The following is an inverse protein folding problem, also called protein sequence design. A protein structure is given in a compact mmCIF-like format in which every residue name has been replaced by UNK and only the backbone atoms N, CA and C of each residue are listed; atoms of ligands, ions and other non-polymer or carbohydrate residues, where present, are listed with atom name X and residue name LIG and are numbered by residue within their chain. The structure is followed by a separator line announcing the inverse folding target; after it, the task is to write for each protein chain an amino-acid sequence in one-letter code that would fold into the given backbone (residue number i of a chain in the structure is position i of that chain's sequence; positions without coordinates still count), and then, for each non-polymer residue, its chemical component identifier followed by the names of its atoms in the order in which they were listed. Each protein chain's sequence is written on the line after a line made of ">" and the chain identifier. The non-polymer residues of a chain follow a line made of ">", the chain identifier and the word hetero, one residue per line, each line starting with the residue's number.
data_IF_987607891018
#
_entry.id   IF_987607891018
#
_cell.length_a   1.000
_cell.length_b   1.000
_cell.length_c   1.000
_cell.angle_alpha   90.00
_cell.angle_beta   90.00
_cell.angle_gamma   90.00
#
_symmetry.space_group_name_H-M   'P 1'
#
loop_
_entity.id
_entity.type
_entity.pdbx_description
1 polymer ?
#
# COMPACT_ATOMS: atom_id res chain seq x y z
N UNK A 1 12.97 15.96 25.89
CA UNK A 1 13.85 16.64 25.40
C UNK A 1 14.83 15.71 25.27
N UNK A 2 16.07 15.28 24.46
CA UNK A 2 17.38 14.54 24.90
C UNK A 2 18.56 15.26 25.22
N UNK A 3 18.28 16.81 25.16
CA UNK A 3 19.41 17.31 25.40
C UNK A 3 20.79 17.97 24.38
N UNK A 4 20.01 17.15 23.54
CA UNK A 4 20.89 17.06 21.87
C UNK A 4 21.39 19.01 21.44
N UNK A 5 22.11 19.07 20.91
CA UNK A 5 22.13 20.01 19.66
C UNK A 5 21.69 19.98 18.47
N UNK A 6 20.96 20.79 18.14
CA UNK A 6 20.76 20.36 16.53
C UNK A 6 21.78 20.58 15.48
N UNK A 7 22.83 20.86 15.73
CA UNK A 7 24.01 21.33 14.77
C UNK A 7 24.66 19.99 14.50
N UNK A 8 24.16 18.61 15.45
CA UNK A 8 24.82 17.62 15.43
C UNK A 8 24.07 16.84 13.99
N UNK A 9 22.42 17.56 13.75
CA UNK A 9 22.03 17.16 12.22
C UNK A 9 22.07 17.85 11.49
N UNK A 10 22.47 17.09 9.59
CA UNK A 10 22.51 17.48 9.11
C UNK A 10 21.06 18.53 8.29
N UNK A 11 21.45 19.44 7.63
CA UNK A 11 20.11 19.99 7.32
C UNK A 11 19.35 19.31 6.34
N UNK A 12 17.93 19.87 7.08
CA UNK A 12 16.94 19.01 6.46
C UNK A 12 16.24 19.71 5.11
N UNK A 13 16.11 19.39 3.88
CA UNK A 13 15.15 19.96 3.01
C UNK A 13 14.54 19.07 1.59
N UNK A 14 13.78 19.74 1.30
CA UNK A 14 12.26 18.79 0.53
C UNK A 14 13.16 18.37 -0.51
N UNK A 15 11.95 17.05 -0.99
CA UNK A 15 12.80 16.18 -1.67
C UNK A 15 12.72 16.78 -3.47
N UNK A 16 11.76 17.77 -3.64
CA UNK A 16 12.04 18.55 -4.70
C UNK A 16 13.35 19.88 -4.55
N UNK A 17 14.04 19.74 -3.84
CA UNK A 17 15.28 20.40 -3.42
C UNK A 17 16.47 20.28 -3.75
N UNK A 18 17.03 21.03 -5.09
CA UNK A 18 18.69 20.91 -5.48
C UNK A 18 19.51 20.80 -4.45
N UNK A 19 19.98 20.38 -4.25
CA UNK A 19 21.42 20.14 -2.79
C UNK A 19 22.69 20.60 -3.42
N UNK A 20 22.81 20.28 -5.00
CA UNK A 20 24.53 20.00 -5.71
C UNK A 20 23.92 20.02 -7.02
N UNK A 21 25.27 19.03 -7.40
CA UNK A 21 25.78 18.76 -8.54
C UNK A 21 26.20 17.68 -8.53
N UNK A 22 26.17 16.54 -9.68
CA UNK A 22 26.47 15.11 -9.82
C UNK A 22 28.47 15.71 -9.73
N UNK A 23 28.94 15.13 -9.02
CA UNK A 23 30.49 15.21 -9.26
C UNK A 23 31.02 14.80 -10.39
N UNK A 24 32.36 15.81 -10.77
CA UNK A 24 32.64 15.51 -12.08
C UNK A 24 33.36 14.16 -12.47
N UNK A 25 33.73 13.40 -11.58
CA UNK A 25 34.11 12.22 -11.68
C UNK A 25 33.42 10.83 -12.08
N UNK A 26 32.48 11.22 -11.24
CA UNK A 26 30.99 10.23 -11.49
C UNK A 26 30.58 10.33 -12.88
N UNK A 27 30.42 11.91 -13.36
CA UNK A 27 29.49 12.36 -14.40
C UNK A 27 30.63 11.80 -15.87
N UNK A 28 31.68 11.37 -15.44
CA UNK A 28 32.89 11.00 -16.89
C UNK A 28 32.60 9.15 -16.30
N UNK A 29 32.71 8.97 -15.08
CA UNK A 29 32.16 7.75 -15.21
C UNK A 29 31.11 7.17 -16.02
N UNK A 30 30.00 7.78 -16.22
CA UNK A 30 28.87 8.02 -16.75
C UNK A 30 28.86 8.18 -17.91
N UNK A 31 29.46 8.65 -18.79
CA UNK A 31 29.54 9.38 -19.69
C UNK A 31 28.81 11.05 -20.35
N UNK A 32 28.83 11.29 -19.08
CA UNK A 32 27.52 12.72 -19.08
C UNK A 32 28.89 13.65 -19.18
N UNK A 33 28.47 14.53 -19.93
CA UNK A 33 29.26 15.53 -20.50
C UNK A 33 29.10 17.15 -20.04
N UNK A 34 27.58 17.30 -19.24
CA UNK A 34 26.49 18.41 -19.00
C UNK A 34 26.95 18.29 -17.18
N UNK A 35 27.00 19.48 -16.74
CA UNK A 35 25.76 19.28 -15.13
C UNK A 35 24.83 18.77 -14.73
N UNK A 36 24.85 17.98 -14.01
CA UNK A 36 23.43 17.05 -13.55
C UNK A 36 22.92 17.50 -12.24
N UNK A 37 22.24 18.16 -12.24
CA UNK A 37 21.38 18.61 -10.51
C UNK A 37 21.30 17.43 -9.55
N UNK A 38 21.66 17.33 -8.76
CA UNK A 38 21.46 16.10 -7.74
C UNK A 38 20.21 16.89 -6.55
N UNK A 39 18.93 15.87 -6.21
CA UNK A 39 18.02 16.20 -5.30
C UNK A 39 17.76 15.40 -4.43
N UNK A 40 16.90 15.86 -3.31
CA UNK A 40 17.43 14.88 -1.61
C UNK A 40 16.69 13.76 -2.11
N UNK A 41 15.10 14.16 -2.68
CA UNK A 41 14.44 12.82 -3.15
C UNK A 41 13.72 12.56 -1.84
N UNK A 42 13.41 11.45 -1.27
CA UNK A 42 12.51 10.67 -0.30
C UNK A 42 12.76 9.34 -0.18
N UNK A 43 12.43 8.91 1.10
CA UNK A 43 12.38 7.23 1.61
C UNK A 43 11.37 6.64 0.34
N UNK A 44 11.69 5.34 0.04
CA UNK A 44 10.71 4.93 -0.82
C UNK A 44 8.95 5.20 -0.56
N UNK A 45 8.42 5.06 0.99
CA UNK A 45 6.75 5.24 0.87
C UNK A 45 6.40 6.50 0.49
N UNK A 46 7.79 7.48 0.55
CA UNK A 46 7.40 8.97 0.34
C UNK A 46 7.53 9.10 -1.56
N UNK A 47 8.29 8.68 -1.83
CA UNK A 47 8.50 8.87 -3.32
C UNK A 47 7.49 7.92 -3.86
N UNK A 48 6.97 6.83 -3.57
CA UNK A 48 5.86 6.05 -3.73
C UNK A 48 4.83 6.67 -3.21
N UNK A 49 4.39 7.43 -2.60
CA UNK A 49 3.00 8.26 -2.51
C UNK A 49 2.99 9.60 -3.51
N UNK A 50 4.00 10.41 -4.05
CA UNK A 50 4.12 10.69 -5.29
C UNK A 50 3.95 10.46 -6.28
N UNK A 51 4.42 8.98 -6.56
CA UNK A 51 4.03 8.54 -7.47
C UNK A 51 2.71 7.90 -7.80
N UNK A 52 2.60 7.52 -6.73
CA UNK A 52 0.91 7.36 -6.68
C UNK A 52 -0.42 8.28 -7.20
N UNK A 53 0.61 9.61 -6.99
CA UNK A 53 -0.81 10.94 -7.28
C UNK A 53 -0.91 11.35 -5.52
N UNK A 54 -0.93 10.89 -4.99
CA UNK A 54 -0.91 11.23 -3.26
C UNK A 54 -0.55 12.58 -2.37
N UNK A 55 -0.68 13.76 -3.71
CA UNK A 55 -0.04 14.85 -3.17
C UNK A 55 -0.88 15.85 -2.44
N UNK A 56 -1.76 16.17 -1.97
CA UNK A 56 -2.44 16.57 -1.06
C UNK A 56 -3.01 16.27 0.21
N UNK A 57 -2.99 16.98 1.25
CA UNK A 57 -3.74 16.58 2.46
C UNK A 57 -4.96 15.81 2.20
N UNK A 58 -5.34 14.86 3.12
CA UNK A 58 -6.56 13.91 2.60
C UNK A 58 -6.35 12.96 1.45
N UNK A 59 -5.08 13.29 0.75
CA UNK A 59 -5.20 11.80 -0.15
C UNK A 59 -4.54 10.96 0.55
N UNK A 60 -5.33 9.47 0.19
CA UNK A 60 -4.95 8.15 0.70
C UNK A 60 -4.46 7.18 0.07
N UNK A 61 -3.53 6.17 0.03
CA UNK A 61 -2.94 5.46 -0.84
C UNK A 61 -2.78 4.23 0.19
N UNK A 62 -2.56 2.53 -0.72
CA UNK A 62 -2.10 1.85 -0.45
C UNK A 62 -0.64 1.23 -1.28
N UNK A 63 0.41 0.67 -0.98
CA UNK A 63 1.24 0.19 -1.36
C UNK A 63 1.23 -1.36 -1.58
N UNK A 64 0.61 -2.21 -2.26
CA UNK A 64 0.27 -3.46 -2.63
C UNK A 64 1.85 -4.44 -2.94
N UNK A 65 2.87 -4.57 -2.17
CA UNK A 65 4.27 -4.94 -2.14
C UNK A 65 4.19 -5.97 -1.11
N UNK A 66 5.29 -6.39 -0.76
CA UNK A 66 5.60 -7.63 0.06
C UNK A 66 5.05 -7.25 1.52
N UNK A 67 4.40 -5.81 1.62
CA UNK A 67 4.04 -5.60 2.77
C UNK A 67 3.06 -4.72 2.28
N UNK A 68 1.78 -4.37 3.02
CA UNK A 68 1.33 -3.21 2.33
C UNK A 68 0.71 -1.99 3.41
N UNK A 69 2.12 -1.25 3.35
CA UNK A 69 1.53 0.72 4.29
C UNK A 69 0.68 0.95 3.23
N UNK A 70 -0.60 1.57 4.47
CA UNK A 70 -1.41 2.12 3.96
C UNK A 70 -1.30 4.04 4.75
N UNK A 71 -1.23 4.63 3.55
CA UNK A 71 -1.04 5.74 3.95
C UNK A 71 -1.89 7.02 3.99
N UNK A 72 -1.88 8.33 4.70
CA UNK A 72 -2.19 9.58 4.63
C UNK A 72 -1.45 10.46 4.33
N UNK A 73 -2.13 11.55 3.45
CA UNK A 73 -1.19 12.73 3.52
C UNK A 73 -1.72 13.78 4.70
N UNK A 74 -0.83 14.50 5.28
CA UNK A 74 -1.00 15.76 6.13
C UNK A 74 -0.78 16.72 6.34
N UNK A 75 -1.59 17.91 6.18
CA UNK A 75 -0.73 19.16 6.51
C UNK A 75 -0.24 19.68 7.66
N UNK A 76 -0.22 18.30 8.72
CA UNK A 76 0.48 19.01 9.98
C UNK A 76 1.08 17.31 10.78
N UNK A 77 2.20 17.63 11.83
CA UNK A 77 2.39 16.13 11.92
C UNK A 77 1.23 15.61 13.06
N UNK A 78 0.88 14.44 13.17
CA UNK A 78 -0.10 13.85 13.81
C UNK A 78 0.70 12.83 14.86
N UNK A 79 1.22 12.92 15.97
CA UNK A 79 2.00 12.00 17.05
C UNK A 79 0.55 11.10 17.41
N UNK A 80 0.92 9.87 17.22
CA UNK A 80 0.39 9.22 18.04
C UNK A 80 1.25 8.68 19.42
N UNK A 81 0.44 8.51 20.66
CA UNK A 81 0.82 8.34 21.36
C UNK A 81 0.97 7.00 21.98
N UNK A 82 0.22 5.90 20.93
CA UNK A 82 -0.10 4.73 21.35
C UNK A 82 0.63 3.80 20.53
N UNK A 83 1.26 4.66 20.01
CA UNK A 83 2.47 4.11 18.97
C UNK A 83 2.04 3.02 17.73
N UNK A 84 0.83 2.63 17.29
CA UNK A 84 0.00 2.22 16.30
C UNK A 84 0.27 2.52 15.03
N UNK A 85 0.21 3.69 14.70
CA UNK A 85 0.97 4.39 13.58
C UNK A 85 2.31 5.72 13.39
N UNK A 86 2.43 5.28 12.09
CA UNK A 86 3.75 6.01 12.32
C UNK A 86 3.62 7.79 11.62
N UNK A 87 4.54 8.47 12.36
CA UNK A 87 4.32 10.06 11.53
C UNK A 87 5.87 9.99 10.88
N UNK A 88 6.02 10.47 9.75
CA UNK A 88 7.31 10.49 9.31
C UNK A 88 6.76 11.97 8.25
N UNK A 89 7.81 13.06 8.18
CA UNK A 89 7.97 13.45 7.02
C UNK A 89 7.62 13.24 5.63
N UNK A 90 6.76 14.05 4.99
CA UNK A 90 6.88 14.09 3.51
C UNK A 90 7.93 14.37 2.75
N UNK A 91 8.42 13.84 1.65
CA UNK A 91 8.94 14.28 0.64
C UNK A 91 8.92 15.15 0.08
N UNK A 92 7.03 16.43 0.22
CA UNK A 92 6.96 17.33 -0.07
C UNK A 92 6.89 18.40 1.06
N UNK A 93 7.58 19.74 1.39
CA UNK A 93 7.64 20.54 2.10
C UNK A 93 6.34 20.88 2.63
N UNK A 94 6.02 21.13 4.15
CA UNK A 94 5.05 20.88 5.09
C UNK A 94 3.87 20.14 4.68
N UNK A 95 4.14 18.90 4.47
CA UNK A 95 2.99 17.94 4.50
C UNK A 95 3.82 16.61 5.55
N UNK A 96 3.15 15.72 6.22
CA UNK A 96 3.57 14.77 6.78
C UNK A 96 2.75 13.64 6.07
N UNK A 97 3.78 12.21 6.54
CA UNK A 97 2.72 10.68 6.36
C UNK A 97 2.01 9.80 7.34
N UNK A 98 0.64 9.86 7.34
CA UNK A 98 0.50 9.28 8.57
C UNK A 98 0.53 7.63 8.03
N UNK A 99 1.14 6.61 8.66
CA UNK A 99 0.83 5.49 7.84
C UNK A 99 0.75 4.48 8.93
N UNK A 100 -0.51 3.18 9.10
CA UNK A 100 -0.68 2.18 8.98
C UNK A 100 0.01 0.92 8.22
N UNK A 101 -0.25 -0.19 8.65
CA UNK A 101 0.06 -1.47 7.80
C UNK A 101 -0.60 -2.65 7.86
N UNK A 102 -0.80 -3.18 6.82
CA UNK A 102 -1.58 -4.38 6.81
C UNK A 102 -0.13 -5.96 6.74
N UNK A 103 1.01 -5.59 6.95
CA UNK A 103 2.05 -6.14 7.00
C UNK A 103 2.46 -7.33 5.70
N UNK A 104 2.27 -8.35 6.01
CA UNK A 104 3.30 -9.23 5.48
C UNK A 104 2.17 -9.99 3.70
N UNK A 105 1.23 -9.08 3.41
CA UNK A 105 0.53 -9.46 2.31
C UNK A 105 1.12 -9.76 1.36
N UNK A 106 1.45 -9.63 0.22
CA UNK A 106 2.41 -10.20 -0.08
C UNK A 106 3.64 -11.29 -0.24
N UNK A 107 4.04 -11.17 1.12
CA UNK A 107 4.46 -12.51 1.26
C UNK A 107 3.48 -13.91 1.82
N UNK A 108 2.37 -13.49 2.08
CA UNK A 108 1.30 -14.52 2.22
C UNK A 108 1.03 -15.06 1.27
N UNK A 109 0.47 -13.85 0.16
CA UNK A 109 0.38 -14.33 -1.28
C UNK A 109 1.08 -15.46 -1.97
N UNK A 110 2.44 -15.02 -1.99
CA UNK A 110 3.73 -15.74 -2.63
C UNK A 110 3.63 -16.91 -1.68
N UNK A 111 3.54 -17.23 -0.75
CA UNK A 111 3.84 -18.13 0.35
C UNK A 111 2.40 -19.31 -0.02
N UNK A 112 1.14 -18.80 -0.23
CA UNK A 112 0.05 -20.18 -0.39
C UNK A 112 0.04 -19.97 -2.05
N UNK A 113 0.76 -19.21 -3.09
CA UNK A 113 0.88 -19.87 -4.08
C UNK A 113 2.47 -21.19 -4.09
N UNK A 114 3.18 -20.68 -3.36
CA UNK A 114 4.02 -22.07 -3.44
C UNK A 114 3.72 -22.76 -3.08
N UNK A 115 2.82 -23.09 -2.46
CA UNK A 115 2.04 -24.34 -1.72
C UNK A 115 1.35 -24.81 -1.94
N UNK A 116 0.83 -24.83 -3.53
CA UNK A 116 -0.19 -25.59 -4.42
C UNK A 116 -0.07 -25.01 -5.83
N UNK A 117 1.10 -24.66 -6.43
CA UNK A 117 1.53 -24.31 -7.65
C UNK A 117 3.00 -24.82 -7.60
N UNK A 118 3.68 -24.88 -8.95
CA UNK A 118 4.64 -25.16 -9.12
C UNK A 118 5.61 -23.72 -9.23
N UNK A 119 6.75 -23.74 -8.99
CA UNK A 119 7.53 -22.63 -9.50
C UNK A 119 7.09 -21.86 -10.40
N UNK A 120 7.03 -22.55 -11.75
CA UNK A 120 6.55 -22.13 -13.02
C UNK A 120 5.64 -21.24 -13.22
N UNK A 121 4.44 -21.86 -12.25
CA UNK A 121 3.18 -20.82 -12.27
C UNK A 121 3.30 -19.53 -12.09
N UNK A 122 2.42 -18.79 -12.36
CA UNK A 122 2.15 -17.04 -11.95
C UNK A 122 1.32 -16.97 -11.05
N UNK A 123 1.29 -15.54 -10.47
CA UNK A 123 0.46 -14.94 -9.93
C UNK A 123 -0.76 -14.71 -10.58
N UNK A 124 -0.86 -14.87 -11.95
CA UNK A 124 -2.37 -14.53 -12.66
C UNK A 124 -3.06 -16.00 -13.11
N UNK A 125 -2.19 -17.34 -13.03
CA UNK A 125 -2.54 -18.50 -12.94
C UNK A 125 -3.30 -18.87 -11.30
N UNK A 126 -2.56 -18.33 -10.77
CA UNK A 126 -3.20 -18.07 -9.08
C UNK A 126 -4.69 -17.76 -8.73
N UNK A 127 -4.25 -16.38 -9.82
CA UNK A 127 -5.96 -15.23 -9.85
C UNK A 127 -7.17 -15.86 -10.78
N UNK A 128 -6.44 -16.46 -11.31
CA UNK A 128 -7.63 -17.46 -12.77
C UNK A 128 -8.55 -18.34 -11.59
N UNK A 129 -7.41 -18.84 -11.28
CA UNK A 129 -8.53 -20.22 -10.01
C UNK A 129 -8.66 -19.31 -8.88
N UNK A 130 -8.86 -18.46 -8.28
CA UNK A 130 -9.52 -17.88 -7.41
C UNK A 130 -10.33 -17.01 -7.97
N UNK A 131 -10.25 -16.50 -9.02
CA UNK A 131 -12.28 -16.10 -10.19
C UNK A 131 -12.86 -17.12 -9.82
N UNK A 132 -13.00 -18.14 -9.97
CA UNK A 132 -13.84 -19.11 -10.40
C UNK A 132 -14.52 -19.59 -8.96
N UNK A 133 -14.17 -19.33 -7.83
CA UNK A 133 -15.00 -19.20 -6.42
C UNK A 133 -15.38 -17.67 -6.09
N UNK A 134 -16.26 -17.99 -5.52
CA UNK A 134 -17.24 -16.52 -5.49
C UNK A 134 -16.95 -16.28 -4.06
N UNK A 135 -17.45 -15.02 -4.27
CA UNK A 135 -16.87 -14.08 -2.52
C UNK A 135 -17.27 -14.52 -1.40
N UNK A 136 -16.29 -14.84 -0.70
CA UNK A 136 -16.40 -14.88 0.82
C UNK A 136 -16.02 -16.73 0.54
N UNK A 137 -15.39 -16.98 -0.05
CA UNK A 137 -14.99 -18.65 -0.26
C UNK A 137 -15.73 -19.83 0.40
N UNK A 138 -17.21 -19.65 -0.03
CA UNK A 138 -18.18 -20.68 0.68
C UNK A 138 -17.84 -20.52 2.25
N UNK A 139 -17.43 -19.56 3.04
CA UNK A 139 -17.73 -19.12 4.43
C UNK A 139 -15.92 -19.95 4.60
N UNK A 140 -15.32 -20.19 4.00
CA UNK A 140 -13.90 -20.45 4.22
C UNK A 140 -13.30 -18.41 4.03
N UNK A 141 -12.15 -18.35 5.48
CA UNK A 141 -11.84 -17.60 6.09
C UNK A 141 -10.14 -17.81 5.84
N UNK A 142 -8.93 -16.77 5.46
CA UNK A 142 -7.91 -16.89 5.82
C UNK A 142 -7.50 -15.92 7.13
N UNK A 143 -6.63 -15.94 7.64
CA UNK A 143 -5.58 -15.46 8.63
C UNK A 143 -4.19 -15.58 8.33
N UNK A 144 -3.68 -15.04 7.74
CA UNK A 144 -1.74 -15.45 7.43
C UNK A 144 -1.48 -14.08 6.89
N UNK A 145 -0.68 -13.38 7.16
CA UNK A 145 0.16 -12.27 7.13
C UNK A 145 -0.50 -11.09 7.28
N UNK A 146 -1.62 -10.55 7.66
CA UNK A 146 -2.17 -9.43 8.03
C UNK A 146 -2.23 -9.24 9.41
N UNK A 147 -1.51 -7.65 9.68
CA UNK A 147 -1.45 -7.25 10.79
C UNK A 147 -2.53 -5.83 10.83
N UNK A 148 -3.10 -5.66 12.02
CA UNK A 148 -4.00 -4.09 12.57
C UNK A 148 -3.27 -3.95 13.05
N UNK A 149 -3.39 -2.53 12.94
CA UNK A 149 -1.72 -1.27 14.08
C UNK A 149 -2.86 -0.82 14.53
N UNK A 150 -4.14 -1.57 15.40
CA UNK A 150 -5.11 -0.58 16.12
C UNK A 150 -4.87 -1.07 17.62
N UNK A 151 -4.47 -2.12 18.28
CA UNK A 151 -4.37 -2.26 19.51
C UNK A 151 -3.58 -3.34 19.81
N UNK A 152 -2.19 -3.11 20.35
CA UNK A 152 -1.09 -3.59 21.23
C UNK A 152 -0.86 -5.06 20.51
N UNK A 153 -1.40 -5.65 19.80
CA UNK A 153 -1.44 -7.33 19.45
C UNK A 153 -1.83 -7.41 17.88
N UNK A 154 -0.60 -8.39 17.47
CA UNK A 154 -0.45 -8.48 15.96
C UNK A 154 -1.18 -10.10 16.34
N UNK A 155 -1.45 -10.91 15.18
CA UNK A 155 -2.02 -12.04 15.76
C UNK A 155 -1.14 -12.68 16.24
N UNK A 156 -1.44 -13.75 16.88
CA UNK A 156 -0.44 -14.82 17.30
C UNK A 156 -0.37 -15.91 16.35
N UNK A 157 -1.79 -16.55 16.08
CA UNK A 157 -1.66 -17.62 15.65
C UNK A 157 -2.40 -17.21 14.49
N UNK A 158 -2.62 -17.88 12.90
CA UNK A 158 -2.70 -17.77 12.26
C UNK A 158 -3.27 -18.92 10.92
N UNK A 159 -3.79 -19.00 9.93
CA UNK A 159 -4.44 -19.96 8.94
C UNK A 159 -5.24 -19.96 8.43
N UNK A 160 -5.85 -20.93 7.94
CA UNK A 160 -7.53 -21.14 7.42
C UNK A 160 -8.52 -21.60 8.39
N UNK A 161 -9.48 -21.02 8.46
CA UNK A 161 -10.71 -21.40 9.20
C UNK A 161 -11.83 -21.64 8.32
N UNK A 162 -12.58 -22.74 8.77
CA UNK A 162 -13.43 -23.13 7.99
C UNK A 162 -14.84 -23.34 8.65
N UNK A 163 -15.99 -23.15 7.93
CA UNK A 163 -17.60 -23.75 8.89
C UNK A 163 -17.60 -24.99 9.04
N UNK A 164 -18.30 -25.15 10.10
CA UNK A 164 -18.34 -26.35 10.69
C UNK A 164 -20.05 -26.46 10.54
N UNK A 165 -20.70 -27.92 10.38
CA UNK A 165 -20.17 -29.25 9.65
C UNK A 165 -19.66 -29.11 8.17
N UNK A 166 -18.30 -29.79 7.88
CA UNK A 166 -17.94 -29.00 6.44
C UNK A 166 -17.48 -30.50 5.63
N UNK A 167 -17.85 -30.32 4.29
CA UNK A 167 -17.37 -31.35 3.68
C UNK A 167 -15.76 -30.76 2.65
N UNK A 168 -14.74 -31.61 3.40
CA UNK A 168 -13.94 -31.92 2.80
C UNK A 168 -13.67 -31.76 1.19
N UNK A 169 -14.43 -32.28 0.36
CA UNK A 169 -14.84 -32.04 -1.02
C UNK A 169 -14.94 -30.62 -1.32
N UNK A 170 -15.83 -29.83 -0.89
CA UNK A 170 -16.04 -28.72 -0.87
C UNK A 170 -15.06 -27.93 -1.46
N UNK A 171 -13.55 -27.96 -0.62
CA UNK A 171 -12.66 -26.67 -0.69
C UNK A 171 -11.39 -27.20 -1.54
N UNK A 172 -11.25 -26.55 -2.64
CA UNK A 172 -10.35 -26.62 -3.54
C UNK A 172 -9.31 -25.85 -3.31
N UNK A 173 -8.25 -25.78 -3.70
CA UNK A 173 -6.80 -24.86 -3.88
C UNK A 173 -7.47 -23.50 -3.77
N UNK A 174 -8.52 -22.83 -5.23
CA UNK A 174 -9.03 -22.14 -5.87
C UNK A 174 -10.11 -21.28 -4.80
N UNK A 175 -10.52 -22.13 -3.16
CA UNK A 175 -10.74 -21.24 -1.93
C UNK A 175 -9.17 -20.93 -0.96
N UNK A 176 -8.34 -21.47 -1.01
CA UNK A 176 -7.05 -20.74 -0.55
C UNK A 176 -6.47 -19.88 -0.85
N UNK A 177 -6.70 -19.68 -2.58
CA UNK A 177 -6.10 -18.70 -3.56
C UNK A 177 -6.82 -17.48 -3.19
N UNK A 178 -8.64 -17.32 -3.11
CA UNK A 178 -9.52 -16.70 -3.17
C UNK A 178 -9.18 -15.81 -1.74
N UNK A 179 -9.51 -16.24 -0.96
CA UNK A 179 -9.51 -16.22 0.81
C UNK A 179 -7.61 -15.32 0.98
N UNK A 180 -6.94 -15.73 0.17
CA UNK A 180 -5.44 -14.85 0.48
C UNK A 180 -5.62 -13.75 -0.17
N UNK A 181 -6.14 -13.74 -1.51
CA UNK A 181 -6.35 -12.32 -1.70
C UNK A 181 -7.74 -11.31 -1.05
N UNK A 182 -8.48 -11.78 -0.66
CA UNK A 182 -9.73 -11.37 0.04
C UNK A 182 -8.85 -10.69 1.44
N UNK A 183 -8.48 -11.50 2.19
CA UNK A 183 -7.49 -11.49 3.54
C UNK A 183 -6.56 -9.95 3.49
N UNK A 184 -6.05 -9.70 2.36
CA UNK A 184 -5.42 -9.16 1.78
C UNK A 184 -6.33 -7.41 1.91
N UNK A 185 -7.06 -7.62 1.14
CA UNK A 185 -7.96 -6.49 0.57
C UNK A 185 -8.51 -5.88 2.12
N UNK A 186 -9.37 -7.26 2.88
CA UNK A 186 -9.57 -6.98 4.16
C UNK A 186 -8.36 -6.22 5.13
N UNK A 187 -7.36 -6.71 4.99
CA UNK A 187 -6.32 -6.10 5.92
C UNK A 187 -5.72 -4.53 5.74
N UNK A 188 -6.01 -4.27 4.18
CA UNK A 188 -6.07 -2.64 4.01
C UNK A 188 -7.67 -1.90 4.34
N UNK A 189 -8.17 -3.02 4.59
CA UNK A 189 -9.74 -2.30 5.11
C UNK A 189 -9.59 -1.97 6.68
N UNK A 190 -9.28 -2.89 7.43
CA UNK A 190 -8.87 -2.72 8.99
C UNK A 190 -7.85 -1.41 9.54
N UNK A 191 -6.57 -1.19 8.21
CA UNK A 191 -5.55 -0.21 8.55
C UNK A 191 -6.45 1.12 8.17
N UNK A 192 -7.26 1.49 7.02
CA UNK A 192 -7.95 2.67 6.55
C UNK A 192 -9.01 2.61 8.03
N UNK A 193 -9.63 1.76 8.56
CA UNK A 193 -9.99 1.84 10.15
C UNK A 193 -9.47 2.68 10.97
N UNK A 194 -8.18 2.19 11.36
CA UNK A 194 -6.99 2.95 11.99
C UNK A 194 -6.86 3.96 11.89
N UNK A 195 -6.67 4.41 10.74
CA UNK A 195 -6.56 6.12 9.87
C UNK A 195 -7.82 6.78 10.71
N UNK A 196 -9.21 6.15 10.30
CA UNK A 196 -10.12 6.93 10.83
C UNK A 196 -10.41 7.20 11.90
N UNK A 197 -9.62 5.92 13.02
CA UNK A 197 -9.85 6.28 14.46
C UNK A 197 -8.74 7.50 14.65
N UNK A 198 -7.75 7.60 14.31
CA UNK A 198 -7.01 8.61 14.13
C UNK A 198 -7.51 9.99 13.75
N UNK A 199 -8.83 9.95 13.01
CA UNK A 199 -9.11 11.03 12.72
C UNK A 199 -9.12 11.45 10.94
N UNK A 200 -8.30 10.74 10.22
CA UNK A 200 -8.50 10.53 8.49
C UNK A 200 -9.68 10.61 8.13
N UNK A 201 -10.34 11.19 7.23
CA UNK A 201 -11.56 10.93 6.53
C UNK A 201 -10.92 9.80 5.18
N UNK A 202 -12.23 9.07 5.05
CA UNK A 202 -12.05 7.97 3.94
C UNK A 202 -11.60 8.98 2.37
N UNK A 203 -10.94 8.90 1.81
CA UNK A 203 -10.89 9.81 0.58
C UNK A 203 -11.92 9.14 -0.50
N UNK A 204 -12.06 10.25 -1.27
CA UNK A 204 -13.00 10.27 -2.18
C UNK A 204 -12.28 8.54 -3.34
N UNK A 205 -11.40 8.74 -3.75
CA UNK A 205 -10.71 7.54 -3.99
C UNK A 205 -9.65 7.39 -3.30
N UNK A 206 -9.02 6.04 -3.26
CA UNK A 206 -8.15 5.36 -2.60
C UNK A 206 -7.31 4.75 -4.14
N UNK A 207 -5.85 5.71 -3.59
CA UNK A 207 -4.62 5.12 -5.06
C UNK A 207 -4.21 3.84 -4.35
N UNK A 208 -3.32 2.98 -5.42
CA UNK A 208 -3.13 1.73 -4.93
C UNK A 208 -1.93 1.45 -6.44
N UNK A 209 -1.14 1.09 -5.43
CA UNK A 209 0.25 0.75 -6.45
C UNK A 209 0.89 -0.41 -5.90
N UNK A 210 2.05 -1.12 -6.76
CA UNK A 210 2.70 -1.98 -6.33
C UNK A 210 2.09 -3.15 -6.67
N UNK A 211 3.28 -4.03 -6.41
CA UNK A 211 2.42 -5.19 -7.39
C UNK A 211 1.25 -6.01 -7.38
N UNK A 212 0.75 -6.21 -6.06
CA UNK A 212 -0.44 -6.54 -6.14
C UNK A 212 -1.93 -6.02 -7.13
N UNK A 213 -1.36 -4.61 -7.84
CA UNK A 213 -2.05 -3.70 -7.91
C UNK A 213 -2.51 -3.80 -9.56
N UNK A 214 -1.70 -4.75 -9.65
CA UNK A 214 -1.78 -5.92 -11.35
C UNK A 214 -2.35 -6.40 -11.60
N UNK A 215 -3.01 -7.16 -10.20
CA UNK A 215 -4.10 -7.99 -9.94
C UNK A 215 -5.41 -7.30 -10.92
N UNK A 216 -6.55 -8.10 -11.40
CA UNK A 216 -7.59 -7.70 -12.00
C UNK A 216 -8.89 -8.13 -10.46
N UNK A 217 -8.48 -9.08 -10.08
CA UNK A 217 -9.07 -9.05 -8.53
C UNK A 217 -8.78 -8.63 -7.41
N UNK A 218 -7.62 -8.72 -6.88
CA UNK A 218 -7.46 -7.60 -5.89
C UNK A 218 -8.10 -6.50 -5.70
N UNK A 219 -7.60 -5.57 -6.42
CA UNK A 219 -8.47 -4.34 -6.38
C UNK A 219 -10.16 -4.09 -6.30
N UNK A 220 -10.55 -4.74 -7.01
CA UNK A 220 -12.19 -5.06 -7.23
C UNK A 220 -12.18 -5.33 -6.16
N UNK A 221 -11.82 -6.31 -5.57
CA UNK A 221 -12.17 -6.52 -4.14
C UNK A 221 -12.28 -5.93 -2.79
N UNK A 222 -10.97 -4.71 -3.34
CA UNK A 222 -10.83 -3.62 -2.35
C UNK A 222 -11.75 -3.00 -2.72
N UNK A 223 -11.89 -2.54 -3.62
CA UNK A 223 -12.93 -1.59 -3.99
C UNK A 223 -14.27 -1.66 -2.89
N UNK A 224 -14.93 -2.85 -3.41
CA UNK A 224 -16.44 -3.51 -3.26
C UNK A 224 -15.88 -3.81 -1.52
N UNK A 225 -14.89 -3.58 -0.79
CA UNK A 225 -15.01 -3.83 0.66
C UNK A 225 -14.80 -2.48 1.61
N UNK A 226 -13.89 -1.75 0.66
CA UNK A 226 -13.77 -0.36 1.18
C UNK A 226 -15.08 0.30 0.87
N UNK A 227 -15.55 0.04 -0.54
CA UNK A 227 -16.99 1.11 -1.09
C UNK A 227 -16.58 2.27 -1.40
N UNK A 228 -15.43 2.61 -2.23
CA UNK A 228 -15.16 3.83 -2.71
C UNK A 228 -14.03 2.70 -3.86
N UNK A 229 -13.90 4.09 -5.06
CA UNK A 229 -13.18 3.69 -6.20
C UNK A 229 -11.88 3.82 -5.63
N UNK A 230 -11.22 2.96 -6.37
CA UNK A 230 -9.47 2.29 -5.85
C UNK A 230 -8.83 2.62 -7.79
N UNK A 231 -7.80 3.39 -7.33
CA UNK A 231 -7.18 4.00 -8.58
C UNK A 231 -6.10 3.27 -8.89
N UNK A 232 -5.74 2.50 -9.50
CA UNK A 232 -4.09 2.03 -10.23
C UNK A 232 -3.67 2.36 -11.09
N UNK A 233 -2.14 1.90 -11.43
CA UNK A 233 -1.49 2.76 -12.00
C UNK A 233 -0.73 1.56 -13.40
N UNK A 234 -0.28 2.37 -13.99
CA UNK A 234 0.02 1.30 -15.61
C UNK A 234 1.55 0.73 -14.79
N UNK A 235 2.37 1.34 -13.92
CA UNK A 235 3.51 0.67 -13.54
C UNK A 235 3.33 0.66 -11.70
N UNK A 236 4.07 -0.72 -11.47
CA UNK A 236 4.50 -0.98 -10.28
C UNK A 236 5.38 -0.07 -9.46
N UNK A 237 5.97 0.98 -10.16
CA UNK A 237 7.31 1.19 -10.00
C UNK A 237 7.27 2.76 -9.68
N UNK A 238 6.21 3.00 -8.79
CA UNK A 238 5.88 4.19 -8.24
C UNK A 238 7.04 4.94 -7.40
N UNK A 239 7.56 4.46 -7.10
CA UNK A 239 8.14 4.78 -5.42
C UNK A 239 9.47 5.46 -6.85
N UNK A 240 10.20 5.09 -7.46
CA UNK A 240 10.88 5.59 -8.77
C UNK A 240 10.33 6.71 -9.82
N UNK A 241 9.08 6.57 -10.15
CA UNK A 241 8.38 7.82 -10.88
C UNK A 241 8.14 8.83 -9.57
N UNK A 242 8.13 8.60 -8.67
CA UNK A 242 7.59 9.74 -7.47
C UNK A 242 9.53 10.81 -7.65
N UNK A 243 10.27 9.72 -7.27
CA UNK A 243 11.67 10.34 -6.99
C UNK A 243 11.52 11.11 -8.66
N UNK A 244 11.88 10.13 -9.84
CA UNK A 244 11.55 11.17 -10.76
C UNK A 244 11.11 12.20 -11.49
N UNK A 245 9.99 12.25 -10.96
CA UNK A 245 8.70 13.13 -11.19
C UNK A 245 9.35 14.51 -10.19
N UNK A 246 9.85 14.08 -8.84
CA UNK A 246 10.39 14.94 -8.16
C UNK A 246 11.87 16.00 -8.49
N UNK A 247 12.54 15.16 -9.35
CA UNK A 247 13.81 15.76 -10.08
C UNK A 247 13.11 16.35 -11.21
N UNK A 248 12.38 16.34 -12.01
CA UNK A 248 11.98 17.34 -12.97
C UNK A 248 11.21 17.75 -12.62
N UNK A 249 10.54 18.29 -11.84
CA UNK A 249 9.63 19.00 -11.34
C UNK A 249 10.73 20.37 -10.53
N UNK A 250 11.85 19.83 -9.86
CA UNK A 250 12.77 20.48 -8.93
C UNK A 250 13.78 21.47 -10.12
N UNK A 251 13.92 20.51 -11.13
CA UNK A 251 15.02 20.91 -12.07
C UNK A 251 14.71 22.10 -12.95
N UNK A 252 12.97 22.32 -12.62
CA UNK A 252 12.02 23.06 -13.55
C UNK A 252 11.75 22.25 -15.29
N UNK A 253 12.12 21.58 -15.48
CA UNK A 253 11.91 20.68 -16.67
C UNK A 253 10.10 20.73 -16.61
N UNK A 254 9.48 20.91 -15.19
CA UNK A 254 7.88 20.70 -15.16
C UNK A 254 7.21 21.94 -14.41
N UNK A 255 6.54 23.00 -14.89
CA UNK A 255 5.80 23.93 -14.30
C UNK A 255 5.10 23.72 -12.41
N UNK A 256 4.68 22.67 -12.58
CA UNK A 256 4.20 21.60 -11.12
C UNK A 256 4.45 20.36 -11.03
N UNK A 257 4.66 19.98 -9.96
CA UNK A 257 4.74 18.51 -9.41
C UNK A 257 3.41 17.73 -10.00
N UNK A 258 1.87 18.00 -10.08
CA UNK A 258 1.03 17.55 -10.35
C UNK A 258 1.58 17.61 -12.13
N UNK A 259 1.80 18.45 -12.72
CA UNK A 259 2.35 17.94 -14.00
C UNK A 259 3.27 16.84 -14.43
N UNK A 260 4.49 16.91 -13.41
CA UNK A 260 5.77 16.07 -13.60
C UNK A 260 5.14 14.65 -13.50
N UNK A 261 4.12 14.56 -11.81
CA UNK A 261 3.74 13.01 -11.87
C UNK A 261 2.87 12.52 -12.73
N UNK A 262 2.20 13.14 -13.32
CA UNK A 262 1.01 13.22 -14.55
C UNK A 262 1.58 12.71 -15.79
N UNK A 263 3.14 12.85 -16.00
CA UNK A 263 3.70 13.41 -17.21
C UNK A 263 4.30 11.34 -16.92
N UNK A 264 4.91 10.88 -16.29
CA UNK A 264 5.51 10.01 -15.38
C UNK A 264 4.43 8.82 -15.03
N UNK A 265 3.57 8.65 -14.12
CA UNK A 265 2.89 8.28 -13.76
C UNK A 265 1.77 8.38 -14.69
N UNK A 266 1.65 7.04 -15.58
CA UNK A 266 0.29 6.90 -15.94
C UNK A 266 -0.69 5.84 -15.33
N UNK A 267 -2.20 6.56 -15.29
CA UNK A 267 -3.34 6.56 -14.38
C UNK A 267 -3.78 4.35 -15.04
N UNK A 268 -3.51 3.53 -14.34
CA UNK A 268 -4.17 2.27 -14.80
C UNK A 268 -5.61 1.75 -14.94
N UNK A 269 -6.32 1.14 -14.35
CA UNK A 269 -8.08 0.72 -14.19
C UNK A 269 -8.52 1.47 -12.56
N UNK A 270 -9.95 2.41 -13.07
CA UNK A 270 -10.22 2.65 -11.61
C UNK A 270 -11.22 1.00 -11.17
N UNK A 271 -10.83 0.81 -10.56
CA UNK A 271 -12.39 0.07 -10.14
C UNK A 271 -13.04 0.45 -9.11
N UNK A 272 -14.52 0.79 -9.71
CA UNK A 272 -15.46 1.04 -8.37
C UNK A 272 -16.48 -0.25 -7.77
N UNK A 273 -16.74 0.48 -6.91
CA UNK A 273 -17.48 -0.63 -5.67
C UNK A 273 -18.94 -0.91 -6.15
N UNK A 274 -18.65 -2.50 -6.85
CA UNK A 274 -20.32 -3.10 -7.24
C UNK A 274 -21.62 -2.77 -5.99
N UNK A 275 -22.52 -1.97 -6.29
CA UNK A 275 -23.22 -1.43 -5.01
C UNK A 275 -24.04 -2.96 -4.79
N UNK A 276 -23.88 -4.15 -5.13
CA UNK A 276 -24.37 -5.54 -4.73
C UNK A 276 -23.38 -6.39 -3.84
N UNK A 277 -22.24 -5.44 -3.30
CA UNK A 277 -21.34 -6.67 -3.45
C UNK A 277 -21.51 -7.21 -1.64
N UNK A 278 -21.39 -8.52 -1.48
CA UNK A 278 -21.44 -9.32 -0.59
C UNK A 278 -20.11 -8.47 0.73
N UNK A 279 -19.26 -8.16 0.10
CA UNK A 279 -17.76 -7.92 0.69
C UNK A 279 -17.77 -6.91 2.16
N UNK A 280 -19.26 -5.92 2.50
CA UNK A 280 -18.65 -5.28 3.60
C UNK A 280 -19.12 -6.89 4.75
N UNK A 281 -20.23 -7.33 4.12
CA UNK A 281 -20.90 -8.20 5.68
C UNK A 281 -19.62 -9.13 5.67
N UNK A 282 -19.17 -9.74 4.42
CA UNK A 282 -17.93 -10.39 4.47
C UNK A 282 -16.58 -10.09 5.53
N UNK A 283 -16.13 -9.07 5.39
CA UNK A 283 -15.28 -8.13 5.98
C UNK A 283 -15.81 -7.94 7.48
N UNK A 284 -16.96 -8.37 7.57
CA UNK A 284 -17.43 -7.68 8.97
C UNK A 284 -17.51 -8.94 9.58
N UNK A 285 -17.83 -9.78 9.00
CA UNK A 285 -17.31 -11.38 9.65
C UNK A 285 -15.75 -11.77 9.72
N UNK A 286 -15.01 -11.29 8.71
CA UNK A 286 -13.82 -11.42 9.05
C UNK A 286 -13.12 -10.56 10.26
N UNK A 287 -13.69 -9.58 10.58
CA UNK A 287 -13.23 -9.08 11.24
C UNK A 287 -13.68 -9.21 12.77
N UNK A 288 -14.47 -9.88 12.73
CA UNK A 288 -15.17 -10.58 14.47
C UNK A 288 -14.07 -11.35 14.55
N UNK A 289 -14.06 -12.43 13.71
CA UNK A 289 -13.36 -14.23 13.71
C UNK A 289 -11.70 -12.97 14.16
N UNK A 290 -10.76 -12.15 13.25
CA UNK A 290 -9.75 -11.64 13.97
C UNK A 290 -9.74 -11.32 15.21
N UNK A 291 -10.37 -10.61 16.05
CA UNK A 291 -10.58 -10.22 16.44
C UNK A 291 -10.57 -11.30 18.19
N UNK A 292 -11.30 -12.26 17.64
CA UNK A 292 -11.48 -13.73 18.46
C UNK A 292 -9.90 -14.40 18.98
N UNK A 293 -9.12 -14.17 17.39
CA UNK A 293 -7.59 -15.03 17.43
C UNK A 293 -6.62 -13.91 18.02
N UNK A 294 -6.89 -12.87 17.94
CA UNK A 294 -6.05 -11.66 18.56
C UNK A 294 -6.17 -12.20 20.47
N UNK A 295 -7.31 -12.68 20.78
CA UNK A 295 -7.29 -13.24 22.32
C UNK A 295 -6.98 -14.21 22.96
N UNK A 296 -6.25 -15.12 22.19
CA UNK A 296 -5.85 -16.33 22.65
C UNK A 296 -4.19 -15.95 23.03
#
# INVERSE_FOLDING_TARGET
>A
RLGLHTDIFPRCSAGTEVIGQLRPEIAAELGISYPVPVLIGGGDTQCGAVGMKALRPGDVGAVGGTTTPVLAVLDHPHVDRDGHVYTACSALKNQWILESCADSTGLSLRWVRNLFLTPEASFADMEAEAMQVRPGCDGMSAYIGVGIRDEDRGLNWGGFCFPVPWNVSDYTRAHFFRSAFETNAFGVMANLEVLQRKGIALPEQLHVCGGQSHSGLWPQILADTVQIPVQTYQTTECTALGAAAMAAFGTGVYRSLTEAVSAFSAEGTLYRPDAGSPYPEIYAAWLRLHRHMIAF
#
